data_IF_815366367492
#
_entry.id   IF_815366367492
#
_cell.length_a   1.000
_cell.length_b   1.000
_cell.length_c   1.000
_cell.angle_alpha   90.00
_cell.angle_beta   90.00
_cell.angle_gamma   90.00
#
_symmetry.space_group_name_H-M   'P 1'
#
loop_
_entity.id
_entity.type
_entity.pdbx_description
1 polymer ?
#
# COMPACT_ATOMS: atom_id res chain seq x y z
N UNK A 1 6.26 -5.61 -17.84
CA UNK A 1 6.64 -4.55 -18.07
C UNK A 1 6.35 -3.50 -16.32
N UNK A 2 5.95 -2.13 -16.83
CA UNK A 2 4.98 -2.05 -15.38
C UNK A 2 3.76 -2.06 -15.45
N UNK A 3 3.53 -2.15 -14.21
CA UNK A 3 2.11 -2.79 -14.00
C UNK A 3 1.32 -4.12 -14.60
N UNK A 4 2.40 -5.02 -15.04
CA UNK A 4 2.29 -6.48 -15.29
C UNK A 4 2.11 -7.38 -14.49
N UNK A 5 2.35 -7.26 -13.05
CA UNK A 5 1.94 -7.95 -11.89
C UNK A 5 1.56 -7.22 -10.66
N UNK A 6 0.92 -6.27 -10.97
CA UNK A 6 0.92 -5.59 -9.71
C UNK A 6 0.07 -4.08 -10.65
N UNK A 7 -1.41 -3.75 -10.67
CA UNK A 7 -2.25 -4.48 -10.63
C UNK A 7 -2.51 -5.19 -12.05
N UNK A 8 -1.78 -4.97 -13.05
CA UNK A 8 -2.51 -5.36 -14.47
C UNK A 8 -2.95 -6.97 -15.11
N UNK A 9 -2.36 -7.59 -14.36
CA UNK A 9 -3.09 -9.07 -14.33
C UNK A 9 -3.88 -9.58 -13.97
N UNK A 10 -5.08 -8.89 -12.61
CA UNK A 10 -5.52 -9.87 -11.83
C UNK A 10 -7.14 -9.48 -12.38
N UNK A 11 -7.11 -8.21 -13.31
CA UNK A 11 -8.99 -8.32 -13.99
C UNK A 11 -8.50 -9.23 -14.98
N UNK A 12 -7.77 -9.84 -15.62
CA UNK A 12 -7.68 -10.73 -16.70
C UNK A 12 -7.44 -11.77 -16.37
N UNK A 13 -6.93 -12.24 -15.24
CA UNK A 13 -6.76 -13.66 -15.08
C UNK A 13 -8.11 -14.12 -14.19
N UNK A 14 -9.38 -13.12 -13.26
CA UNK A 14 -10.48 -12.96 -13.12
C UNK A 14 -11.23 -13.48 -14.02
N UNK A 15 -11.20 -12.61 -15.08
CA UNK A 15 -12.29 -12.62 -16.27
C UNK A 15 -12.06 -14.07 -16.98
N UNK A 16 -10.65 -14.65 -16.93
CA UNK A 16 -10.27 -15.69 -17.62
C UNK A 16 -10.67 -17.04 -16.92
N UNK A 17 -10.21 -17.08 -16.02
CA UNK A 17 -11.29 -18.04 -14.90
C UNK A 17 -12.86 -18.11 -14.67
N UNK A 18 -13.69 -17.18 -14.92
CA UNK A 18 -14.84 -16.92 -14.90
C UNK A 18 -15.06 -18.11 -16.43
N UNK A 19 -14.63 -17.18 -17.36
CA UNK A 19 -14.52 -17.94 -18.79
C UNK A 19 -14.61 -19.73 -19.07
N UNK A 20 -13.42 -19.61 -18.24
CA UNK A 20 -13.35 -20.95 -18.23
C UNK A 20 -14.29 -21.84 -17.59
N UNK A 21 -14.17 -21.36 -16.77
CA UNK A 21 -15.79 -21.95 -15.36
C UNK A 21 -17.57 -22.06 -16.32
N UNK A 22 -17.58 -21.24 -17.18
CA UNK A 22 -19.04 -20.68 -17.90
C UNK A 22 -18.49 -22.08 -19.00
N UNK A 23 -17.58 -22.13 -19.56
CA UNK A 23 -17.24 -23.02 -21.33
C UNK A 23 -17.25 -24.83 -20.43
N UNK A 24 -16.80 -24.76 -19.09
CA UNK A 24 -17.03 -26.10 -18.71
C UNK A 24 -18.56 -26.39 -17.91
N UNK A 25 -19.41 -25.41 -18.56
CA UNK A 25 -20.69 -25.30 -17.91
C UNK A 25 -21.05 -25.72 -16.35
N UNK A 26 -20.23 -24.89 -15.68
CA UNK A 26 -20.01 -24.52 -14.07
C UNK A 26 -21.55 -24.26 -13.85
N UNK A 27 -22.30 -24.07 -12.81
CA UNK A 27 -23.17 -23.17 -12.45
C UNK A 27 -22.57 -21.68 -11.34
N UNK A 28 -22.25 -20.92 -12.26
CA UNK A 28 -22.21 -19.87 -11.66
C UNK A 28 -22.87 -19.04 -10.52
N UNK A 29 -22.04 -18.52 -9.65
CA UNK A 29 -23.02 -17.42 -8.87
C UNK A 29 -22.79 -16.35 -9.41
N UNK A 30 -23.74 -15.38 -8.55
CA UNK A 30 -23.37 -13.61 -9.00
C UNK A 30 -22.19 -13.41 -8.57
N UNK A 31 -21.76 -12.85 -9.52
CA UNK A 31 -19.57 -12.34 -9.20
C UNK A 31 -20.07 -10.68 -9.96
N UNK A 32 -19.38 -10.16 -9.00
CA UNK A 32 -19.18 -8.76 -9.24
C UNK A 32 -17.66 -8.19 -8.56
N UNK A 33 -17.46 -8.02 -10.03
CA UNK A 33 -15.68 -7.06 -9.47
C UNK A 33 -16.14 -5.36 -9.43
N UNK A 34 -15.12 -5.17 -8.29
CA UNK A 34 -14.66 -3.92 -7.84
C UNK A 34 -13.20 -3.55 -8.56
N UNK A 35 -13.09 -2.83 -9.61
CA UNK A 35 -11.47 -2.32 -10.16
C UNK A 35 -11.42 -0.79 -9.73
N UNK A 36 -10.39 -0.45 -9.12
CA UNK A 36 -10.21 0.75 -8.94
C UNK A 36 -8.73 1.07 -9.60
N UNK A 37 -8.29 2.84 -9.31
CA UNK A 37 -7.51 3.16 -10.04
C UNK A 37 -6.88 4.20 -9.14
N UNK A 38 -6.57 3.57 -7.76
CA UNK A 38 -5.93 4.77 -6.57
C UNK A 38 -4.94 3.98 -5.86
N UNK A 39 -5.23 2.67 -5.86
CA UNK A 39 -4.40 1.64 -5.02
C UNK A 39 -3.38 2.13 -4.26
N UNK A 40 -2.39 2.48 -5.65
CA UNK A 40 -0.77 3.05 -5.71
C UNK A 40 -0.73 3.84 -5.16
N UNK A 41 -1.44 4.95 -4.91
CA UNK A 41 -1.94 6.21 -4.60
C UNK A 41 -2.72 6.35 -2.92
N UNK A 42 -3.37 5.27 -2.29
CA UNK A 42 -4.30 5.14 -1.08
C UNK A 42 -5.41 4.86 -1.06
N UNK A 43 -5.86 4.61 -2.37
CA UNK A 43 -7.56 4.28 -2.46
C UNK A 43 -8.25 5.38 -1.99
N UNK A 44 -8.09 6.71 -2.21
CA UNK A 44 -8.57 7.95 -1.56
C UNK A 44 -10.35 7.91 -1.74
N UNK A 45 -10.69 6.86 -2.55
CA UNK A 45 -12.02 7.39 -3.08
C UNK A 45 -12.73 6.07 -3.12
N UNK A 46 -12.01 4.86 -2.74
CA UNK A 46 -12.90 3.46 -2.84
C UNK A 46 -14.07 3.73 -2.20
N UNK A 47 -13.80 3.83 -0.65
CA UNK A 47 -14.25 3.34 0.10
C UNK A 47 -15.86 4.33 0.13
N UNK A 48 -15.98 5.52 -0.39
CA UNK A 48 -16.98 6.02 -0.66
C UNK A 48 -17.68 5.56 -2.16
N UNK A 49 -17.02 5.17 -2.80
CA UNK A 49 -17.66 4.69 -4.22
C UNK A 49 -18.06 3.14 -3.70
N UNK A 50 -17.25 2.34 -2.85
CA UNK A 50 -18.31 1.23 -2.23
C UNK A 50 -19.54 1.19 -1.66
N UNK A 51 -19.68 2.34 -0.91
CA UNK A 51 -21.02 3.10 -0.12
C UNK A 51 -22.02 3.17 -0.95
N UNK A 52 -21.68 3.72 -1.87
CA UNK A 52 -22.61 4.37 -3.51
C UNK A 52 -22.62 3.50 -3.78
N UNK A 53 -21.87 1.93 -4.37
CA UNK A 53 -22.38 1.06 -5.02
C UNK A 53 -23.16 -0.11 -4.19
N UNK A 54 -23.49 0.43 -3.13
CA UNK A 54 -23.71 -1.05 -1.82
C UNK A 54 -24.87 -2.24 -2.52
N UNK A 55 -25.75 -1.01 -3.25
CA UNK A 55 -26.90 -1.86 -3.38
C UNK A 55 -26.54 -2.58 -5.34
N UNK A 56 -25.79 -2.56 -5.54
CA UNK A 56 -25.23 -3.31 -6.97
C UNK A 56 -24.02 -4.24 -6.27
N UNK A 57 -23.64 -3.90 -5.59
CA UNK A 57 -22.35 -4.92 -4.59
C UNK A 57 -23.36 -6.25 -4.28
N UNK A 58 -24.16 -5.98 -3.21
CA UNK A 58 -25.17 -6.56 -2.49
C UNK A 58 -23.88 -7.19 -1.48
N UNK A 59 -24.26 -7.94 -0.26
CA UNK A 59 -23.59 -8.68 0.55
C UNK A 59 -22.86 -10.18 -0.30
N UNK A 60 -21.46 -10.05 -0.37
CA UNK A 60 -20.67 -10.83 -1.19
C UNK A 60 -20.27 -12.38 -0.17
N UNK A 61 -20.67 -13.23 -0.07
CA UNK A 61 -20.25 -14.50 0.85
C UNK A 61 -19.02 -14.42 0.34
N UNK A 62 -18.28 -14.55 -0.68
CA UNK A 62 -16.69 -14.04 -0.59
C UNK A 62 -16.32 -13.38 -1.02
N UNK A 63 -15.32 -12.64 -0.58
CA UNK A 63 -14.57 -12.10 -1.18
C UNK A 63 -13.15 -12.66 -1.76
N UNK A 64 -12.57 -12.03 -3.00
CA UNK A 64 -11.27 -12.63 -3.89
C UNK A 64 -10.62 -11.57 -4.01
N UNK A 65 -9.25 -11.31 -3.26
CA UNK A 65 -8.34 -10.07 -3.77
C UNK A 65 -7.18 -10.65 -4.79
N UNK A 66 -6.35 -10.22 -5.85
CA UNK A 66 -5.60 -11.06 -6.31
C UNK A 66 -3.94 -9.99 -6.91
N UNK A 67 -3.92 -9.82 -5.05
CA UNK A 67 -3.33 -8.45 -5.07
C UNK A 67 -1.99 -8.19 -4.36
N UNK A 68 -1.54 -9.31 -4.28
CA UNK A 68 -0.58 -10.20 -2.94
C UNK A 68 0.60 -11.01 -3.80
N UNK A 69 1.38 -11.17 -2.87
CA UNK A 69 2.69 -11.67 -2.90
C UNK A 69 2.76 -13.27 -2.59
N UNK A 70 3.77 -13.72 -3.40
CA UNK A 70 4.38 -15.19 -3.02
C UNK A 70 5.38 -15.08 -2.60
N UNK A 71 5.88 -16.21 -1.79
CA UNK A 71 6.92 -16.30 -1.49
C UNK A 71 8.10 -16.90 -2.39
N UNK A 72 7.28 -18.07 -3.03
CA UNK A 72 7.95 -18.83 -4.21
C UNK A 72 6.50 -19.09 -5.27
N UNK A 73 7.26 -19.61 -6.47
CA UNK A 73 6.50 -19.80 -7.53
C UNK A 73 5.99 -21.61 -7.60
N UNK A 74 6.22 -22.23 -6.53
CA UNK A 74 6.55 -23.54 -6.68
C UNK A 74 5.04 -24.05 -5.76
N UNK A 75 4.69 -23.28 -5.15
CA UNK A 75 3.18 -23.93 -4.52
C UNK A 75 1.85 -22.54 -4.39
N UNK A 76 0.75 -23.00 -4.38
CA UNK A 76 -0.11 -21.99 -3.88
C UNK A 76 -0.13 -20.98 -2.64
N UNK A 77 0.26 -19.23 -2.57
CA UNK A 77 0.26 -19.29 -1.53
C UNK A 77 -1.32 -18.27 -0.84
N UNK A 78 -1.38 -18.09 0.48
CA UNK A 78 -2.42 -17.83 0.55
C UNK A 78 -2.53 -16.46 2.30
N UNK A 79 -2.49 -15.42 1.60
CA UNK A 79 -2.60 -14.15 2.17
C UNK A 79 -3.50 -14.22 3.75
N UNK A 80 -2.66 -14.73 4.72
CA UNK A 80 -3.42 -14.35 5.64
C UNK A 80 -3.80 -13.21 6.55
N UNK A 81 -3.31 -12.29 6.47
CA UNK A 81 -2.88 -10.99 7.17
C UNK A 81 -2.20 -9.90 6.23
N UNK A 82 -2.42 -8.56 6.19
CA UNK A 82 -1.67 -7.60 5.86
C UNK A 82 -1.00 -6.58 6.65
N UNK A 83 -0.27 -5.95 6.70
CA UNK A 83 0.18 -4.87 7.47
C UNK A 83 -0.62 -3.51 6.96
N UNK A 84 -1.18 -2.75 8.65
CA UNK A 84 -1.72 -1.32 7.63
C UNK A 84 -0.11 -0.41 7.70
N UNK A 85 -0.27 0.99 7.10
CA UNK A 85 0.30 1.50 6.31
C UNK A 85 0.48 2.84 6.80
N UNK A 86 1.20 4.39 7.43
CA UNK A 86 1.06 5.53 7.65
C UNK A 86 1.76 5.82 7.02
N UNK A 87 1.60 6.63 6.07
CA UNK A 87 2.75 7.78 5.48
C UNK A 87 2.33 9.10 6.17
N UNK A 88 3.65 10.18 6.22
CA UNK A 88 4.16 11.25 7.10
C UNK A 88 4.84 11.53 5.99
N UNK A 89 4.62 13.21 5.77
CA UNK A 89 4.78 13.95 5.26
C UNK A 89 5.86 14.70 6.23
N UNK A 90 6.85 15.21 6.15
CA UNK A 90 7.99 16.26 7.70
C UNK A 90 8.41 16.56 7.10
N UNK A 91 8.31 17.81 7.10
CA UNK A 91 9.60 19.10 6.51
C UNK A 91 10.39 19.70 7.93
N UNK A 92 11.39 19.44 7.43
CA UNK A 92 12.30 20.93 8.22
C UNK A 92 12.85 21.73 7.81
N UNK A 93 13.13 22.73 8.33
CA UNK A 93 13.59 24.19 7.89
C UNK A 93 14.11 25.04 8.68
N UNK A 94 15.51 25.77 8.25
CA UNK A 94 16.04 26.49 8.72
C UNK A 94 16.31 27.69 8.25
N UNK A 95 15.95 28.84 8.91
CA UNK A 95 16.03 29.59 8.35
C UNK A 95 15.02 30.16 6.67
N UNK A 96 15.21 31.12 5.79
CA UNK A 96 14.38 31.49 4.37
C UNK A 96 14.82 30.93 3.23
N UNK A 97 16.31 30.61 3.02
CA UNK A 97 16.72 29.74 1.55
C UNK A 97 18.10 29.18 1.71
N UNK A 98 18.61 28.41 0.83
CA UNK A 98 19.61 28.09 0.88
C UNK A 98 21.10 29.06 1.18
N UNK A 99 21.72 28.54 2.35
CA UNK A 99 22.89 29.17 2.52
C UNK A 99 24.13 28.66 2.46
N UNK A 100 24.98 29.34 2.45
CA UNK A 100 26.22 29.20 1.81
C UNK A 100 27.10 28.10 3.14
N UNK A 101 27.44 26.92 2.90
CA UNK A 101 27.86 26.30 3.98
C UNK A 101 29.16 26.64 4.77
N UNK A 102 30.05 27.26 4.20
CA UNK A 102 31.29 28.00 4.40
C UNK A 102 30.97 29.57 5.21
N UNK A 103 29.73 29.85 5.53
CA UNK A 103 29.78 31.19 5.82
C UNK A 103 28.61 30.92 7.42
N UNK A 104 28.36 30.12 6.89
CA UNK A 104 26.68 29.60 7.82
C UNK A 104 26.85 28.26 8.85
N UNK A 105 28.30 27.31 8.67
CA UNK A 105 28.47 26.12 9.15
C UNK A 105 29.47 26.40 10.46
N UNK A 106 28.60 25.82 11.33
CA UNK A 106 28.39 25.84 12.72
C UNK A 106 27.35 27.09 13.15
N UNK A 107 27.17 27.76 12.79
CA UNK A 107 26.21 28.49 13.24
C UNK A 107 24.86 28.19 12.96
N UNK A 108 24.21 28.29 12.05
CA UNK A 108 22.49 27.63 11.55
C UNK A 108 22.70 26.20 11.57
N UNK A 109 21.66 25.53 12.53
CA UNK A 109 21.38 24.12 12.37
C UNK A 109 21.09 23.87 11.43
N UNK A 110 21.99 22.60 10.73
CA UNK A 110 21.90 22.07 9.74
C UNK A 110 20.68 20.82 9.96
N UNK A 111 19.62 21.16 8.81
CA UNK A 111 18.25 20.28 8.15
C UNK A 111 18.44 19.04 8.69
N UNK A 112 19.45 18.31 7.57
CA UNK A 112 19.47 16.65 7.87
C UNK A 112 19.85 16.18 9.06
N UNK A 113 20.99 17.03 10.54
CA UNK A 113 21.37 16.42 11.06
C UNK A 113 20.29 16.62 12.25
N UNK A 114 19.66 17.63 11.87
CA UNK A 114 17.99 17.71 12.93
C UNK A 114 16.82 16.59 12.73
N UNK A 115 16.63 16.21 11.57
CA UNK A 115 16.34 15.16 10.63
C UNK A 115 16.59 14.06 11.25
N UNK A 116 18.26 13.42 10.66
CA UNK A 116 18.62 11.73 11.69
C UNK A 116 18.11 12.11 12.68
N UNK A 117 18.61 13.27 13.47
CA UNK A 117 18.15 13.07 15.15
C UNK A 117 16.52 12.64 15.57
N UNK A 118 15.63 12.99 14.78
CA UNK A 118 14.30 13.03 15.02
C UNK A 118 13.96 11.28 14.26
N UNK A 119 14.81 11.18 13.11
CA UNK A 119 14.24 9.49 13.11
C UNK A 119 14.98 8.90 13.87
N UNK A 120 15.94 8.57 14.75
CA UNK A 120 16.61 7.95 15.77
C UNK A 120 15.42 8.01 17.03
N UNK A 121 14.51 8.57 17.06
CA UNK A 121 13.39 8.95 18.15
C UNK A 121 12.55 7.65 18.06
N UNK A 122 12.52 7.29 16.73
CA UNK A 122 10.98 6.25 15.86
C UNK A 122 11.68 5.05 15.52
N UNK A 123 13.00 5.03 14.96
CA UNK A 123 13.83 3.89 15.03
C UNK A 123 15.59 3.80 15.29
N UNK A 124 15.27 2.86 16.09
CA UNK A 124 16.88 3.18 16.39
C UNK A 124 18.07 2.36 15.06
N UNK A 125 18.71 3.26 15.10
CA UNK A 125 19.54 2.93 13.91
C UNK A 125 20.55 2.00 14.27
N UNK A 126 20.93 1.23 15.12
CA UNK A 126 21.77 0.27 15.37
C UNK A 126 21.35 -1.19 15.24
N UNK A 127 19.92 -1.33 15.72
CA UNK A 127 18.54 -2.04 15.82
C UNK A 127 17.85 -2.56 15.34
N UNK A 128 17.07 -1.40 14.40
CA UNK A 128 16.04 -1.45 13.90
C UNK A 128 14.74 -1.79 14.23
N UNK A 129 14.69 -1.30 15.86
CA UNK A 129 13.82 -1.48 16.79
C UNK A 129 13.16 -0.29 17.08
N UNK A 130 12.01 -0.17 16.93
CA UNK A 130 10.88 1.04 16.29
C UNK A 130 10.75 1.80 17.85
N UNK A 131 10.35 3.10 18.19
CA UNK A 131 10.20 3.38 19.29
C UNK A 131 8.46 2.78 20.32
N UNK A 132 8.82 2.33 21.43
CA UNK A 132 7.75 1.62 22.25
C UNK A 132 6.07 2.21 21.89
N UNK A 133 6.38 3.84 21.60
CA UNK A 133 4.72 4.52 20.98
C UNK A 133 4.41 3.71 19.46
N UNK A 134 5.56 2.90 19.00
CA UNK A 134 5.04 1.99 17.57
C UNK A 134 4.67 0.54 17.79
N UNK A 135 5.34 0.37 18.80
CA UNK A 135 5.42 -1.12 18.57
C UNK A 135 4.02 -1.67 18.74
N UNK A 136 3.57 -2.43 18.02
CA UNK A 136 2.13 -3.15 17.89
C UNK A 136 2.57 -4.93 17.91
N UNK A 137 1.51 -5.50 18.96
CA UNK A 137 0.83 -6.87 19.27
C UNK A 137 1.23 -7.85 18.15
#
# INVERSE_FOLDING_TARGET
GRGSTDDGYSVFSAMLAIKNAQEQGVKMPRICMTLETEEESGSESLVDLLHQAKDLTGVPDYLFCIDSGCIDYEQFWLTSSLRGVVMLDVEVSCGLAGYHSGETGGIVPETFRIWRTLLERLDDTKTGHVCKELEVE
#
